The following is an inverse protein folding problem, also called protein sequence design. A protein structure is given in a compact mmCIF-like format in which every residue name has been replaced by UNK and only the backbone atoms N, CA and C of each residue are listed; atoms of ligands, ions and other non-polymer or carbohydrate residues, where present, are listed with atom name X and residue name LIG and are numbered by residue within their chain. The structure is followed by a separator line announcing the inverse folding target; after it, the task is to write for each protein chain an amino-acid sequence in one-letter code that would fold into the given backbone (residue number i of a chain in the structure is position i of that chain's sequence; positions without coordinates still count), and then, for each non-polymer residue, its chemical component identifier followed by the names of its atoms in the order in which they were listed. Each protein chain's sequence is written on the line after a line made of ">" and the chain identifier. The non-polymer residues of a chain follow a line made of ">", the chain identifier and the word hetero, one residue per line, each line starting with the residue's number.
data_IF_708506098335
#
_entry.id   IF_708506098335
#
_cell.length_a   1.000
_cell.length_b   1.000
_cell.length_c   1.000
_cell.angle_alpha   90.00
_cell.angle_beta   90.00
_cell.angle_gamma   90.00
#
_symmetry.space_group_name_H-M   'P 1'
#
loop_
_entity.id
_entity.type
_entity.pdbx_description
1 polymer ?
#
# COMPACT_ATOMS: atom_id res chain seq x y z
N UNK A 1 22.85 35.68 23.66
CA UNK A 1 23.82 35.17 21.84
C UNK A 1 23.47 36.33 21.29
N UNK A 2 24.45 37.57 20.76
CA UNK A 2 24.37 38.15 19.46
C UNK A 2 24.98 37.51 18.64
N UNK A 3 23.97 37.78 17.84
CA UNK A 3 24.17 37.16 15.78
C UNK A 3 24.76 38.06 14.99
N UNK A 4 25.85 37.93 13.83
CA UNK A 4 26.41 38.62 13.41
C UNK A 4 25.26 39.55 12.11
N UNK A 5 25.07 41.09 12.02
CA UNK A 5 24.01 41.52 10.82
C UNK A 5 24.40 40.56 9.77
N UNK A 6 25.27 39.81 9.32
CA UNK A 6 25.27 39.04 8.11
C UNK A 6 24.10 37.57 8.51
N UNK A 7 24.40 37.25 9.35
CA UNK A 7 23.97 35.82 9.28
C UNK A 7 22.31 35.81 10.07
N UNK A 8 21.70 36.96 10.69
CA UNK A 8 20.36 37.83 11.22
C UNK A 8 20.09 38.36 9.27
N UNK A 9 20.55 39.17 8.60
CA UNK A 9 20.46 39.40 7.43
C UNK A 9 19.90 38.11 6.80
N UNK A 10 20.64 37.34 6.50
CA UNK A 10 20.47 35.66 6.25
C UNK A 10 19.26 35.19 6.24
N UNK A 11 19.42 34.92 7.39
CA UNK A 11 17.96 34.34 8.29
C UNK A 11 16.95 34.65 7.84
N UNK A 12 16.68 35.86 8.02
CA UNK A 12 15.46 36.97 7.93
C UNK A 12 15.21 36.67 6.46
N UNK A 13 16.02 37.02 5.33
CA UNK A 13 16.19 37.01 3.88
C UNK A 13 15.65 35.31 3.60
N UNK A 14 15.82 34.17 4.08
CA UNK A 14 15.22 33.31 3.53
C UNK A 14 14.50 32.79 4.46
N UNK A 15 13.74 33.44 6.05
CA UNK A 15 12.37 32.83 6.39
C UNK A 15 11.61 34.04 5.30
N UNK A 16 11.88 35.53 4.92
CA UNK A 16 10.44 36.05 4.48
C UNK A 16 10.54 35.39 3.01
N UNK A 17 11.51 34.95 2.03
CA UNK A 17 11.16 34.17 1.16
C UNK A 17 10.24 32.72 1.21
N UNK A 18 10.46 32.29 2.45
CA UNK A 18 9.86 30.76 2.75
C UNK A 18 8.60 31.37 3.24
N UNK A 19 7.73 32.29 3.84
CA UNK A 19 6.63 33.29 4.13
C UNK A 19 6.17 33.72 2.68
N UNK A 20 7.08 34.38 2.04
CA UNK A 20 6.07 34.76 0.56
C UNK A 20 5.55 33.63 -0.19
N UNK A 21 6.34 32.45 -0.51
CA UNK A 21 5.87 31.46 -1.29
C UNK A 21 5.01 30.73 -0.46
N UNK A 22 5.05 30.43 0.86
CA UNK A 22 4.20 29.32 1.69
C UNK A 22 2.92 30.15 2.27
N UNK A 23 2.98 31.63 2.29
CA UNK A 23 1.85 31.56 3.30
C UNK A 23 0.80 33.09 2.50
N UNK A 24 1.87 33.57 1.52
CA UNK A 24 1.32 35.19 1.12
C UNK A 24 1.22 34.61 -1.01
N UNK A 25 1.35 33.22 -1.11
CA UNK A 25 0.94 32.62 -2.44
C UNK A 25 -0.60 32.72 -2.91
N UNK A 26 -1.38 33.22 -2.31
CA UNK A 26 -2.79 33.85 -2.39
C UNK A 26 -3.15 35.50 -3.29
N UNK A 27 -1.71 36.14 -2.44
CA UNK A 27 -2.13 37.54 -2.43
C UNK A 27 -0.22 38.22 -3.27
N UNK A 28 -0.59 38.28 -4.85
CA UNK A 28 0.60 38.30 -5.41
C UNK A 28 1.48 39.86 -5.24
N UNK A 29 0.50 40.21 -4.77
CA UNK A 29 1.46 41.62 -4.57
C UNK A 29 2.11 42.16 -3.58
N UNK A 30 1.81 41.38 -2.14
CA UNK A 30 2.82 41.03 -0.72
C UNK A 30 3.51 40.17 -0.90
N UNK A 31 3.30 39.12 -1.46
CA UNK A 31 4.13 37.99 -2.63
C UNK A 31 5.66 38.86 -2.78
N UNK A 32 5.52 38.98 -3.61
CA UNK A 32 5.99 40.14 -4.67
C UNK A 32 7.29 41.20 -3.61
N UNK A 33 6.48 41.50 -2.88
CA UNK A 33 7.61 42.72 -2.06
C UNK A 33 8.03 41.91 -1.16
N UNK A 34 7.59 40.78 -0.34
CA UNK A 34 8.44 40.05 0.72
C UNK A 34 9.35 39.10 0.02
N UNK A 35 9.44 38.72 -1.13
CA UNK A 35 10.28 37.92 -2.05
C UNK A 35 11.39 38.97 -2.70
N UNK A 36 11.14 39.98 -3.22
CA UNK A 36 12.14 41.19 -3.27
C UNK A 36 13.45 41.91 -2.24
N UNK A 37 12.06 41.72 -0.91
CA UNK A 37 12.94 42.13 0.32
C UNK A 37 13.37 41.05 1.20
N UNK A 38 13.61 39.49 0.66
CA UNK A 38 14.13 38.52 0.87
C UNK A 38 15.25 38.59 0.31
N UNK A 39 15.23 38.40 -0.68
CA UNK A 39 16.80 38.83 -2.02
C UNK A 39 17.22 40.31 -1.55
N UNK A 40 16.67 40.48 -1.22
CA UNK A 40 17.86 42.35 -1.13
C UNK A 40 18.35 41.69 0.29
N UNK A 41 17.86 41.60 1.55
CA UNK A 41 18.41 41.40 2.57
C UNK A 41 19.73 40.03 2.03
N UNK A 42 19.43 39.07 1.63
CA UNK A 42 20.32 38.00 1.22
C UNK A 42 21.43 39.31 0.61
N UNK A 43 21.65 39.73 -0.47
CA UNK A 43 22.54 40.90 -1.28
C UNK A 43 23.39 41.16 -0.63
N UNK A 44 22.61 42.42 0.51
CA UNK A 44 23.32 42.47 1.71
C UNK A 44 23.94 42.23 2.36
N UNK A 45 23.75 40.77 2.75
CA UNK A 45 24.54 40.22 4.10
C UNK A 45 25.90 39.71 2.93
N UNK A 46 25.60 39.07 1.20
CA UNK A 46 26.94 38.80 0.57
C UNK A 46 27.69 40.30 -0.03
N UNK A 47 26.96 41.25 -0.04
CA UNK A 47 28.04 42.96 0.10
C UNK A 47 28.96 42.87 1.40
N UNK A 48 28.20 42.39 2.82
CA UNK A 48 28.80 42.95 3.99
C UNK A 48 30.01 41.75 4.22
N UNK A 49 29.71 40.27 3.80
CA UNK A 49 30.59 39.72 3.66
C UNK A 49 32.04 39.52 2.50
N UNK A 50 31.53 40.36 1.41
CA UNK A 50 32.63 40.73 0.27
C UNK A 50 33.38 41.94 1.22
N UNK A 51 33.16 42.65 1.95
CA UNK A 51 33.40 43.77 2.71
C UNK A 51 34.12 43.48 3.99
N UNK A 52 33.64 42.33 4.91
CA UNK A 52 35.00 41.97 5.60
C UNK A 52 35.72 40.72 5.38
N UNK A 53 35.77 40.26 3.98
CA UNK A 53 36.66 39.96 3.22
C UNK A 53 37.72 40.74 3.57
N UNK A 54 37.44 41.86 2.70
CA UNK A 54 38.15 42.63 1.91
C UNK A 54 39.10 43.36 3.36
N UNK A 55 38.29 43.79 4.03
CA UNK A 55 39.01 44.14 5.75
C UNK A 55 39.40 43.38 6.71
N UNK A 56 39.56 41.95 6.46
CA UNK A 56 39.91 41.35 8.01
C UNK A 56 41.74 41.53 7.45
N UNK A 57 42.73 41.00 8.59
CA UNK A 57 43.89 41.46 8.83
C UNK A 57 44.09 39.92 9.38
N UNK A 58 43.38 39.14 9.45
CA UNK A 58 43.92 38.19 10.11
C UNK A 58 43.65 36.99 9.37
N UNK A 59 44.19 35.71 9.01
CA UNK A 59 44.31 35.08 7.94
C UNK A 59 43.34 33.87 7.97
N UNK A 60 42.98 33.49 9.72
CA UNK A 60 41.34 32.49 10.01
C UNK A 60 40.26 33.43 9.75
N UNK A 61 40.24 34.98 9.83
CA UNK A 61 38.97 35.65 9.51
C UNK A 61 38.70 35.97 7.94
N UNK A 62 39.99 36.24 7.21
CA UNK A 62 39.99 35.97 6.01
C UNK A 62 39.02 34.73 5.16
N UNK A 63 39.32 33.61 5.94
CA UNK A 63 39.45 32.15 5.81
C UNK A 63 37.92 32.20 6.31
N UNK A 64 37.50 32.59 7.14
CA UNK A 64 35.77 32.27 7.43
C UNK A 64 34.98 33.00 6.71
N UNK A 65 35.16 33.80 6.23
CA UNK A 65 34.90 34.67 5.39
C UNK A 65 34.93 34.93 4.01
N UNK A 66 35.56 33.91 3.52
CA UNK A 66 35.40 33.16 2.54
C UNK A 66 34.56 31.83 2.35
N UNK A 67 34.26 31.45 3.33
CA UNK A 67 33.57 30.20 3.63
C UNK A 67 32.04 30.80 3.57
N UNK A 68 31.85 31.76 4.35
CA UNK A 68 30.68 32.58 4.39
C UNK A 68 30.15 32.59 2.98
N UNK A 69 30.83 33.59 2.22
CA UNK A 69 30.87 33.87 0.34
C UNK A 69 30.34 32.50 -0.24
N UNK A 70 31.25 31.33 0.09
CA UNK A 70 30.38 30.44 -0.51
C UNK A 70 29.46 29.58 -0.18
N UNK A 71 29.22 29.31 0.96
CA UNK A 71 27.86 29.22 1.88
C UNK A 71 26.73 30.19 1.49
N UNK A 72 26.94 31.43 1.11
CA UNK A 72 25.84 32.34 0.49
C UNK A 72 25.44 32.04 -1.32
N UNK A 73 26.72 31.73 -1.73
CA UNK A 73 26.54 30.88 -3.53
C UNK A 73 25.96 29.92 -3.46
N UNK A 74 26.06 28.76 -2.20
CA UNK A 74 25.27 27.38 -2.44
C UNK A 74 23.89 27.49 -1.95
N UNK A 75 23.75 28.74 -1.03
CA UNK A 75 22.16 29.09 -0.78
C UNK A 75 21.68 30.04 -2.10
N UNK A 76 22.63 30.77 -3.23
CA UNK A 76 21.83 30.91 -4.61
C UNK A 76 21.81 29.75 -4.99
N UNK A 77 22.45 28.99 -5.09
CA UNK A 77 22.62 27.95 -6.21
C UNK A 77 21.30 26.99 -6.09
N UNK A 78 21.07 26.96 -4.03
CA UNK A 78 19.97 26.55 -4.00
C UNK A 78 18.66 26.77 -4.42
N UNK A 79 18.75 28.52 -4.52
CA UNK A 79 17.51 29.04 -4.74
C UNK A 79 17.75 29.35 -6.41
N UNK A 80 18.39 28.84 -7.07
CA UNK A 80 17.96 28.72 -8.63
C UNK A 80 17.40 27.20 -8.67
N UNK A 81 18.07 26.70 -7.90
CA UNK A 81 17.27 25.02 -8.41
C UNK A 81 15.68 25.10 -7.72
N UNK A 82 15.43 25.57 -6.85
CA UNK A 82 14.01 26.39 -6.32
C UNK A 82 13.50 27.11 -7.79
N UNK A 83 14.26 27.92 -8.64
CA UNK A 83 13.06 28.67 -9.25
C UNK A 83 12.90 27.30 -10.17
N UNK A 84 13.86 26.69 -10.97
CA UNK A 84 13.88 25.47 -11.73
C UNK A 84 12.26 24.52 -11.24
N UNK A 85 11.93 24.46 -10.63
CA UNK A 85 10.90 23.78 -9.66
C UNK A 85 9.37 24.38 -10.17
N UNK A 86 9.73 25.82 -10.48
CA UNK A 86 8.25 26.56 -11.34
C UNK A 86 7.58 26.17 -12.45
N UNK A 87 6.43 26.25 -12.20
CA UNK A 87 5.09 26.08 -13.27
C UNK A 87 6.26 26.66 -14.66
N UNK A 88 6.36 27.88 -14.83
CA UNK A 88 7.10 28.34 -16.06
C UNK A 88 8.49 27.98 -16.54
N UNK A 89 8.99 27.77 -15.84
CA UNK A 89 10.50 26.94 -16.09
C UNK A 89 10.57 25.37 -16.46
N UNK A 90 9.40 24.84 -16.10
CA UNK A 90 9.28 23.30 -16.34
C UNK A 90 8.11 23.56 -17.82
N UNK A 91 7.22 24.21 -17.80
CA UNK A 91 6.81 24.22 -19.06
C UNK A 91 7.95 24.48 -20.49
N UNK A 92 8.89 25.69 -19.86
CA UNK A 92 9.97 26.01 -20.99
C UNK A 92 10.52 25.05 -21.10
N UNK A 93 10.93 23.88 -20.49
CA UNK A 93 11.70 22.65 -20.96
C UNK A 93 11.42 21.39 -21.78
N UNK A 94 9.26 21.52 -21.94
CA UNK A 94 9.17 20.70 -22.88
C UNK A 94 9.00 19.58 -22.07
N UNK A 95 9.46 18.93 -20.99
CA UNK A 95 9.67 17.65 -20.39
C UNK A 95 8.42 16.92 -20.68
N UNK A 96 8.64 15.05 -21.20
CA UNK A 96 7.06 14.64 -21.22
C UNK A 96 6.27 14.21 -19.34
N UNK A 97 5.27 13.91 -19.11
CA UNK A 97 4.83 13.59 -18.07
C UNK A 97 5.76 12.87 -17.43
N UNK A 98 6.12 11.52 -17.78
CA UNK A 98 7.25 11.08 -16.87
C UNK A 98 8.33 11.66 -16.50
N UNK A 99 9.21 12.05 -16.77
CA UNK A 99 9.76 12.77 -16.83
C UNK A 99 10.32 14.40 -15.56
N UNK A 100 9.09 14.80 -16.43
CA UNK A 100 8.68 15.72 -14.85
C UNK A 100 8.47 15.63 -13.78
N UNK A 101 7.78 14.70 -13.25
CA UNK A 101 7.80 13.94 -12.54
C UNK A 101 8.81 13.61 -11.92
N UNK A 102 9.74 13.04 -12.24
CA UNK A 102 11.47 12.51 -11.90
C UNK A 102 12.27 13.54 -11.21
N UNK A 103 11.97 14.86 -12.75
CA UNK A 103 12.78 16.07 -12.82
C UNK A 103 12.16 16.67 -11.44
N UNK A 104 10.78 16.97 -10.78
CA UNK A 104 10.15 17.12 -9.56
C UNK A 104 10.94 17.01 -8.42
N UNK A 105 9.99 15.90 -8.62
CA UNK A 105 11.02 15.06 -7.00
C UNK A 105 12.82 15.21 -6.87
N UNK A 106 13.59 15.31 -7.61
CA UNK A 106 15.20 15.54 -7.81
C UNK A 106 15.21 16.27 -7.54
N UNK A 107 15.03 17.78 -8.05
CA UNK A 107 14.88 19.33 -7.95
C UNK A 107 14.73 19.56 -6.69
N UNK A 108 13.53 18.95 -6.24
CA UNK A 108 12.61 19.69 -5.44
C UNK A 108 12.93 18.76 -3.84
N UNK A 109 13.98 17.54 -3.92
CA UNK A 109 14.81 17.08 -2.99
C UNK A 109 16.64 18.28 -2.69
N UNK A 110 16.66 18.47 -4.18
CA UNK A 110 18.37 18.92 -4.35
C UNK A 110 18.15 20.20 -3.96
N UNK A 111 17.00 21.19 -3.80
CA UNK A 111 17.14 22.71 -3.75
C UNK A 111 17.15 22.69 -1.91
N UNK A 112 16.46 21.85 -1.19
CA UNK A 112 16.37 22.25 0.44
C UNK A 112 17.73 22.13 0.91
N UNK A 113 18.29 20.64 0.15
CA UNK A 113 19.41 19.95 0.98
C UNK A 113 20.78 21.48 0.61
N UNK A 114 20.62 21.67 -0.39
CA UNK A 114 21.67 22.78 -0.90
C UNK A 114 21.56 23.63 -0.35
N UNK A 115 20.46 24.23 0.17
CA UNK A 115 19.83 25.29 1.17
C UNK A 115 20.44 25.23 2.35
N UNK A 116 19.95 23.82 2.93
CA UNK A 116 20.43 23.69 4.64
C UNK A 116 22.18 23.11 4.65
N UNK A 117 22.32 22.79 3.95
CA UNK A 117 24.24 22.35 3.28
C UNK A 117 24.73 23.38 3.73
N UNK A 118 24.26 24.62 2.64
CA UNK A 118 24.97 26.34 2.83
C UNK A 118 24.73 26.55 4.15
N UNK A 119 23.64 26.91 5.15
CA UNK A 119 22.99 27.59 6.16
C UNK A 119 23.71 27.06 7.42
N UNK A 120 24.08 25.88 7.41
CA UNK A 120 24.51 25.00 9.08
C UNK A 120 26.00 25.46 8.95
N UNK A 121 26.91 25.38 8.34
CA UNK A 121 28.13 25.93 8.35
C UNK A 121 28.15 27.51 8.42
N UNK A 122 27.41 28.30 7.73
CA UNK A 122 27.30 30.12 8.26
C UNK A 122 26.81 30.16 9.68
N UNK A 123 25.89 29.71 9.95
CA UNK A 123 25.37 29.76 11.63
C UNK A 123 26.51 29.14 12.12
N UNK A 124 27.32 28.12 12.09
CA UNK A 124 28.06 28.14 12.70
C UNK A 124 29.62 28.02 13.38
N UNK A 125 29.78 28.80 12.08
CA UNK A 125 30.94 30.02 11.88
C UNK A 125 30.20 30.99 12.48
N UNK A 126 29.73 31.86 12.57
CA UNK A 126 29.00 33.47 12.89
C UNK A 126 29.18 32.84 14.47
N UNK A 127 28.42 31.67 15.25
CA UNK A 127 28.69 31.02 16.42
C UNK A 127 29.82 30.84 16.96
N UNK A 128 30.64 30.76 16.28
CA UNK A 128 32.30 30.65 16.32
C UNK A 128 32.93 32.27 16.82
N UNK A 129 32.66 32.83 15.12
CA UNK A 129 33.20 34.13 15.43
C UNK A 129 32.88 35.06 16.43
N UNK A 130 31.45 34.95 16.88
CA UNK A 130 31.31 35.70 18.21
C UNK A 130 31.94 35.60 19.35
N UNK A 131 32.00 34.14 19.59
CA UNK A 131 32.83 33.34 20.82
C UNK A 131 34.31 34.24 21.28
N UNK A 132 34.94 34.20 19.74
CA UNK A 132 35.95 34.53 19.82
C UNK A 132 36.33 36.17 18.75
N UNK A 133 35.87 37.18 19.42
CA UNK A 133 35.80 38.80 18.78
C UNK A 133 37.35 39.13 19.07
N UNK A 134 38.77 38.36 18.75
CA UNK A 134 39.89 39.29 18.94
C UNK A 134 40.84 38.54 17.98
N UNK A 135 41.02 37.09 17.82
CA UNK A 135 41.83 35.95 16.51
C UNK A 135 40.87 35.14 16.71
N UNK A 136 41.01 34.13 15.98
CA UNK A 136 40.27 33.16 15.08
C UNK A 136 41.54 32.21 14.39
N UNK A 137 41.88 31.38 15.33
CA UNK A 137 42.56 30.46 14.86
C UNK A 137 42.38 29.44 13.49
N UNK A 138 42.96 28.95 12.48
CA UNK A 138 42.63 28.47 10.96
C UNK A 138 42.14 27.17 11.30
N UNK A 139 42.84 26.41 12.17
CA UNK A 139 42.75 25.17 12.50
C UNK A 139 41.22 24.94 13.31
N UNK A 140 40.80 26.04 13.96
CA UNK A 140 39.59 25.99 14.30
C UNK A 140 37.77 26.70 13.85
N UNK A 141 38.73 27.18 13.06
CA UNK A 141 37.58 27.50 11.53
C UNK A 141 37.35 26.05 10.68
N UNK A 142 38.80 25.87 10.15
CA UNK A 142 38.44 24.09 9.77
C UNK A 142 37.68 23.34 10.30
N UNK A 143 38.10 23.00 11.76
CA UNK A 143 36.91 22.00 12.90
C UNK A 143 35.82 22.04 12.43
N UNK A 144 35.24 23.73 12.84
CA UNK A 144 33.87 24.47 12.85
C UNK A 144 33.19 23.82 11.45
N UNK A 145 33.89 24.13 10.32
CA UNK A 145 33.49 24.05 9.03
C UNK A 145 33.43 22.33 8.72
N UNK A 146 34.14 21.37 9.05
CA UNK A 146 33.91 19.95 8.63
C UNK A 146 32.82 19.42 9.73
N UNK A 147 32.85 19.75 10.88
CA UNK A 147 32.11 19.01 11.63
C UNK A 147 30.38 19.95 11.34
N UNK A 148 29.92 20.91 11.00
CA UNK A 148 28.82 21.49 10.57
C UNK A 148 28.43 21.13 9.18
N UNK A 149 29.45 20.89 8.24
CA UNK A 149 29.36 20.07 7.10
C UNK A 149 28.74 18.39 7.17
N UNK A 150 29.47 18.04 8.08
CA UNK A 150 29.04 16.61 7.95
C UNK A 150 27.89 16.61 9.29
N UNK A 151 27.82 17.08 9.96
CA UNK A 151 26.37 16.98 10.40
C UNK A 151 25.35 17.16 9.93
N UNK A 152 25.22 18.51 8.66
CA UNK A 152 24.35 18.65 7.57
C UNK A 152 24.15 17.76 6.18
N UNK A 153 25.30 16.65 6.14
CA UNK A 153 25.27 16.08 5.00
C UNK A 153 24.52 15.03 5.99
N UNK A 154 25.13 14.49 7.11
CA UNK A 154 24.24 13.49 7.90
C UNK A 154 22.76 13.56 7.86
N UNK A 155 22.36 14.65 8.05
CA UNK A 155 20.66 15.03 8.13
C UNK A 155 20.48 15.13 6.86
N UNK A 156 20.81 15.31 5.83
CA UNK A 156 20.41 15.49 4.24
C UNK A 156 20.28 14.13 4.03
N UNK A 157 20.84 13.02 4.27
CA UNK A 157 20.91 11.51 4.10
C UNK A 157 19.20 10.97 4.43
N UNK A 158 18.76 11.67 5.16
CA UNK A 158 17.28 11.58 5.90
C UNK A 158 15.99 11.28 4.58
N UNK A 159 16.83 11.96 3.52
CA UNK A 159 15.93 12.52 2.50
C UNK A 159 15.66 11.24 1.21
N UNK A 160 16.79 10.91 0.98
CA UNK A 160 17.22 9.38 0.28
C UNK A 160 16.58 8.46 1.16
N UNK A 161 17.13 8.46 2.26
CA UNK A 161 16.98 7.38 2.86
C UNK A 161 15.43 7.14 3.37
N UNK A 162 14.58 7.88 3.13
CA UNK A 162 12.75 7.97 3.46
C UNK A 162 12.14 7.66 1.83
N UNK A 163 12.82 8.40 0.58
CA UNK A 163 12.73 8.28 -1.07
C UNK A 163 12.57 6.41 -0.98
N UNK A 164 14.11 5.81 -0.60
CA UNK A 164 13.59 4.73 -0.66
C UNK A 164 13.14 3.72 -0.02
N UNK A 165 12.80 3.99 1.30
CA UNK A 165 12.01 3.33 2.33
C UNK A 165 10.34 3.54 1.55
N UNK A 166 9.94 4.58 1.40
CA UNK A 166 8.65 4.58 0.95
C UNK A 166 8.65 4.07 -0.50
N UNK A 167 9.61 3.71 -1.66
CA UNK A 167 9.45 3.01 -2.30
C UNK A 167 9.48 1.79 -2.30
N UNK A 168 10.46 1.25 -1.67
CA UNK A 168 10.30 -0.10 -1.38
C UNK A 168 9.88 -0.47 0.20
N UNK A 169 8.72 -0.37 0.34
CA UNK A 169 7.72 -0.47 2.09
C UNK A 169 7.36 -2.03 1.21
N UNK A 170 8.23 -2.76 1.74
CA UNK A 170 8.10 -4.28 1.34
C UNK A 170 7.66 -4.63 3.03
N UNK A 171 6.33 -4.68 3.64
CA UNK A 171 6.19 -5.63 4.00
C UNK A 171 6.92 -6.52 4.91
N UNK A 172 7.74 -6.71 5.78
CA UNK A 172 7.96 -8.05 6.15
C UNK A 172 7.26 -8.16 7.61
N UNK A 173 5.95 -9.26 7.37
CA UNK A 173 5.24 -9.88 8.49
C UNK A 173 6.49 -10.62 9.17
N UNK A 174 6.32 -10.36 9.77
CA UNK A 174 7.42 -10.99 11.37
C UNK A 174 6.29 -11.69 12.31
N UNK A 175 5.44 -11.77 11.95
CA UNK A 175 4.30 -11.77 13.11
C UNK A 175 4.05 -13.64 12.88
N UNK A 176 3.73 -14.23 13.80
CA UNK A 176 3.80 -15.61 13.85
C UNK A 176 2.95 -16.18 13.57
N UNK A 177 1.84 -15.61 12.25
CA UNK A 177 1.31 -16.37 10.89
C UNK A 177 1.25 -15.98 9.78
N UNK A 178 2.58 -16.21 8.89
CA UNK A 178 3.13 -16.68 7.96
C UNK A 178 1.96 -17.52 7.41
N UNK A 179 0.46 -16.73 7.26
CA UNK A 179 -0.40 -17.74 6.24
C UNK A 179 -1.75 -16.97 6.70
N UNK A 180 -2.12 -15.78 6.67
CA UNK A 180 -3.27 -14.95 6.52
C UNK A 180 -3.18 -14.35 4.98
N UNK A 181 -2.75 -14.56 3.45
CA UNK A 181 -2.14 -14.08 3.04
C UNK A 181 -2.80 -15.19 1.98
N UNK A 182 -3.58 -15.05 1.09
CA UNK A 182 -4.30 -15.61 -0.14
C UNK A 182 -2.99 -16.38 -1.00
N UNK A 183 -2.75 -17.55 -0.98
CA UNK A 183 -1.80 -17.66 -2.22
C UNK A 183 -2.52 -17.58 -3.56
N UNK A 184 -1.45 -18.09 -4.72
CA UNK A 184 -1.58 -17.18 -6.05
C UNK A 184 -2.76 -18.11 -6.54
N UNK A 185 -2.81 -19.30 -6.21
CA UNK A 185 -3.73 -20.41 -6.57
C UNK A 185 -5.18 -20.05 -6.20
N UNK A 186 -5.26 -19.87 -5.02
CA UNK A 186 -6.43 -19.41 -4.89
C UNK A 186 -7.04 -18.09 -5.31
N UNK A 187 -6.35 -16.81 -5.29
CA UNK A 187 -6.67 -15.57 -6.30
C UNK A 187 -6.89 -15.98 -7.35
N UNK A 188 -6.35 -17.12 -8.33
CA UNK A 188 -6.74 -17.08 -9.14
C UNK A 188 -7.91 -17.84 -9.52
N UNK A 189 -8.27 -18.66 -8.39
CA UNK A 189 -9.96 -19.30 -8.74
C UNK A 189 -11.02 -18.66 -8.09
N UNK A 190 -10.75 -17.14 -7.64
CA UNK A 190 -11.44 -16.28 -7.19
C UNK A 190 -11.50 -15.67 -8.10
N UNK A 191 -11.16 -15.26 -8.90
CA UNK A 191 -11.09 -14.14 -10.14
C UNK A 191 -11.92 -14.85 -10.91
N UNK A 192 -11.66 -16.09 -11.38
CA UNK A 192 -12.19 -17.00 -12.31
C UNK A 192 -13.56 -17.70 -11.99
N UNK A 193 -14.28 -16.74 -10.85
CA UNK A 193 -16.12 -17.88 -10.49
C UNK A 193 -16.48 -16.99 -11.24
N UNK A 194 -17.23 -17.69 -11.60
CA UNK A 194 -18.63 -17.57 -12.81
C UNK A 194 -19.88 -17.47 -11.93
N UNK A 195 -20.14 -17.79 -10.97
CA UNK A 195 -21.27 -17.50 -10.18
C UNK A 195 -21.18 -16.87 -8.68
N UNK A 196 -21.66 -15.68 -7.87
CA UNK A 196 -21.61 -14.82 -7.07
C UNK A 196 -21.45 -15.95 -5.93
N UNK A 197 -20.45 -15.85 -5.15
CA UNK A 197 -20.27 -16.40 -3.97
C UNK A 197 -20.46 -14.86 -2.68
N UNK A 198 -21.12 -15.47 -1.99
CA UNK A 198 -21.46 -14.41 -0.48
C UNK A 198 -20.21 -14.96 0.38
N UNK A 199 -19.40 -14.23 1.24
CA UNK A 199 -18.31 -15.03 2.57
C UNK A 199 -18.66 -14.07 3.21
N UNK A 200 -19.91 -14.89 4.24
CA UNK A 200 -20.24 -14.15 5.49
C UNK A 200 -19.51 -14.54 6.88
N UNK A 201 -19.12 -13.62 7.35
CA UNK A 201 -18.29 -13.80 8.49
C UNK A 201 -19.05 -13.57 9.82
N UNK A 202 -19.35 -14.61 10.50
CA UNK A 202 -19.46 -14.47 12.12
C UNK A 202 -18.71 -14.09 13.25
N UNK A 203 -18.66 -13.22 13.62
CA UNK A 203 -17.75 -12.54 14.43
C UNK A 203 -18.08 -11.21 15.73
N UNK A 204 -17.96 -11.62 16.52
CA UNK A 204 -18.34 -10.29 17.55
C UNK A 204 -17.66 -9.18 17.38
N UNK A 205 -18.25 -7.70 17.60
CA UNK A 205 -17.29 -7.16 17.31
C UNK A 205 -15.86 -6.23 18.00
N UNK A 206 -15.77 -6.95 18.95
CA UNK A 206 -14.40 -7.27 19.63
C UNK A 206 -13.96 -8.26 19.85
N UNK A 207 -13.94 -9.18 18.34
CA UNK A 207 -12.79 -10.46 18.38
C UNK A 207 -11.34 -10.01 17.31
N UNK A 208 -10.23 -10.20 17.78
CA UNK A 208 -8.95 -9.93 17.42
C UNK A 208 -8.98 -10.76 16.28
N UNK A 209 -9.58 -11.75 15.89
CA UNK A 209 -9.54 -12.57 14.87
C UNK A 209 -10.17 -11.77 13.65
N UNK A 210 -11.04 -10.80 13.96
CA UNK A 210 -12.02 -10.56 12.43
C UNK A 210 -10.92 -9.57 11.55
N UNK A 211 -10.43 -8.81 12.03
CA UNK A 211 -8.85 -8.26 11.10
C UNK A 211 -8.08 -9.59 10.61
N UNK A 212 -7.50 -10.26 10.92
CA UNK A 212 -6.95 -10.85 9.97
C UNK A 212 -7.79 -12.15 9.15
N UNK A 213 -9.12 -12.35 9.61
CA UNK A 213 -9.90 -12.82 8.58
C UNK A 213 -10.22 -11.88 7.17
N UNK A 214 -10.61 -10.66 7.89
CA UNK A 214 -10.50 -9.41 6.80
C UNK A 214 -9.09 -9.28 5.92
N UNK A 215 -8.25 -9.19 6.55
CA UNK A 215 -7.00 -9.20 5.22
C UNK A 215 -6.50 -10.26 4.89
N UNK A 216 -7.42 -11.41 4.89
CA UNK A 216 -7.47 -12.84 3.94
C UNK A 216 -8.14 -12.47 2.74
N UNK A 217 -9.03 -12.26 3.31
CA UNK A 217 -10.40 -12.23 2.34
C UNK A 217 -10.56 -10.90 1.73
N UNK A 218 -10.19 -9.92 1.99
CA UNK A 218 -10.05 -8.76 0.90
C UNK A 218 -8.86 -8.77 -0.30
N UNK A 219 -8.29 -10.11 -0.18
CA UNK A 219 -7.24 -10.27 -0.92
C UNK A 219 -8.04 -10.62 -2.17
N UNK A 220 -8.91 -11.51 -2.20
CA UNK A 220 -9.86 -12.39 -2.94
C UNK A 220 -10.89 -11.78 -3.57
N UNK A 221 -11.77 -10.77 -3.18
CA UNK A 221 -12.68 -10.06 -2.98
C UNK A 221 -13.07 -9.81 -4.40
N UNK A 222 -13.75 -9.58 -4.82
CA UNK A 222 -13.95 -9.31 -6.71
C UNK A 222 -15.47 -9.42 -7.08
N UNK A 223 -15.71 -9.60 -8.35
CA UNK A 223 -17.10 -8.89 -8.72
C UNK A 223 -18.10 -9.86 -8.18
N UNK A 224 -17.53 -11.16 -8.37
CA UNK A 224 -18.14 -12.32 -7.98
C UNK A 224 -17.94 -13.33 -6.59
N UNK A 225 -16.86 -12.41 -6.15
CA UNK A 225 -16.78 -12.82 -4.47
C UNK A 225 -16.89 -11.66 -3.54
N UNK A 226 -18.34 -11.93 -2.69
CA UNK A 226 -18.70 -10.55 -2.00
C UNK A 226 -18.13 -11.16 -0.21
N UNK A 227 -17.79 -9.67 0.54
CA UNK A 227 -17.64 -10.27 2.07
C UNK A 227 -18.12 -9.59 3.14
N UNK A 228 -18.72 -10.14 3.69
CA UNK A 228 -19.45 -9.11 5.22
C UNK A 228 -19.23 -9.94 6.27
N UNK A 229 -18.77 -9.07 7.57
CA UNK A 229 -19.13 -8.93 8.41
C UNK A 229 -20.36 -9.15 9.18
N UNK A 230 -20.80 -10.23 9.96
CA UNK A 230 -21.70 -10.25 10.41
C UNK A 230 -22.10 -10.42 11.94
N UNK A 231 -22.98 -10.08 12.89
CA UNK A 231 -22.83 -10.29 14.63
C UNK A 231 -23.85 -11.34 14.30
N UNK A 232 -23.64 -12.75 14.94
CA UNK A 232 -24.87 -13.97 15.44
C UNK A 232 -26.00 -12.89 15.91
N UNK A 233 -25.87 -12.12 16.79
CA UNK A 233 -26.64 -11.43 18.12
C UNK A 233 -27.37 -10.23 17.21
N UNK A 234 -27.26 -9.36 15.85
CA UNK A 234 -27.94 -8.72 15.28
C UNK A 234 -28.36 -9.80 14.08
N UNK A 235 -28.00 -10.75 13.66
CA UNK A 235 -28.76 -11.41 12.51
C UNK A 235 -29.13 -13.09 12.61
N UNK A 236 -30.06 -12.89 13.87
CA UNK A 236 -30.66 -14.76 14.16
C UNK A 236 -31.18 -15.68 13.20
N UNK A 237 -31.88 -14.85 12.48
CA UNK A 237 -32.47 -15.44 11.21
C UNK A 237 -31.42 -15.59 10.59
N UNK A 238 -30.30 -14.78 9.66
CA UNK A 238 -30.08 -15.65 8.51
C UNK A 238 -28.79 -16.41 9.30
N UNK A 239 -28.46 -16.57 10.64
CA UNK A 239 -27.63 -17.53 10.89
C UNK A 239 -28.65 -18.70 10.97
N UNK A 240 -29.43 -18.87 11.41
CA UNK A 240 -30.48 -19.95 11.13
C UNK A 240 -30.40 -20.77 9.99
N UNK A 241 -31.09 -20.03 8.89
CA UNK A 241 -30.84 -20.05 7.84
C UNK A 241 -29.24 -20.82 7.28
N UNK A 242 -28.41 -20.16 7.50
CA UNK A 242 -27.27 -20.50 7.13
C UNK A 242 -26.41 -21.86 8.04
N UNK A 243 -26.96 -22.51 9.38
CA UNK A 243 -27.37 -23.05 10.32
C UNK A 243 -25.85 -22.98 10.81
N UNK A 244 -25.58 -21.46 11.29
CA UNK A 244 -24.76 -21.27 11.89
C UNK A 244 -24.99 -21.01 13.31
N UNK A 245 -24.26 -21.74 14.49
CA UNK A 245 -25.06 -21.62 15.95
C UNK A 245 -24.04 -20.74 16.96
N UNK A 246 -23.03 -20.68 16.52
CA UNK A 246 -22.29 -19.73 17.26
C UNK A 246 -21.30 -18.31 16.54
N UNK A 247 -21.12 -17.58 17.24
CA UNK A 247 -19.73 -16.73 16.43
C UNK A 247 -18.54 -17.13 16.49
N UNK A 248 -17.48 -16.78 15.26
CA UNK A 248 -16.20 -17.75 14.77
C UNK A 248 -16.21 -18.21 13.88
N UNK A 249 -17.45 -18.36 13.17
CA UNK A 249 -17.96 -19.13 11.89
C UNK A 249 -17.63 -18.36 10.68
N UNK A 250 -16.79 -18.93 9.31
CA UNK A 250 -16.95 -18.12 8.28
C UNK A 250 -17.64 -18.91 7.45
N UNK A 251 -19.46 -18.69 6.85
CA UNK A 251 -19.81 -18.83 6.02
C UNK A 251 -19.92 -18.72 4.14
N UNK A 252 -19.23 -19.69 3.39
CA UNK A 252 -19.79 -19.26 2.39
C UNK A 252 -20.63 -20.02 1.49
N UNK A 253 -21.51 -18.68 0.60
CA UNK A 253 -22.51 -19.20 -0.18
C UNK A 253 -22.80 -19.39 -1.55
N UNK A 254 -23.13 -20.05 -1.73
CA UNK A 254 -23.71 -19.97 -3.96
C UNK A 254 -24.99 -19.94 -3.60
N UNK A 255 -25.72 -18.67 -4.46
CA UNK A 255 -26.78 -18.39 -4.52
C UNK A 255 -27.68 -17.75 -3.32
N UNK A 256 -28.81 -17.34 -3.69
CA UNK A 256 -29.55 -15.81 -2.61
C UNK A 256 -29.77 -17.15 -1.31
N UNK A 257 -29.85 -16.45 0.17
CA UNK A 257 -30.53 -17.13 1.30
C UNK A 257 -31.92 -16.47 1.34
N UNK A 258 -32.81 -17.32 0.93
CA UNK A 258 -33.89 -17.11 1.32
C UNK A 258 -34.18 -16.88 2.81
N UNK A 259 -34.79 -15.91 3.48
CA UNK A 259 -34.72 -16.02 5.00
C UNK A 259 -36.15 -16.55 5.72
N UNK A 260 -37.31 -17.19 4.79
CA UNK A 260 -38.25 -17.68 5.21
C UNK A 260 -39.11 -19.10 5.48
N UNK A 261 -39.59 -19.06 6.47
CA UNK A 261 -40.03 -20.38 7.00
C UNK A 261 -40.89 -21.23 5.85
N UNK A 262 -41.03 -20.63 4.56
CA UNK A 262 -41.40 -20.72 3.18
C UNK A 262 -40.66 -21.94 2.35
N UNK A 263 -39.50 -21.98 2.67
CA UNK A 263 -38.58 -22.87 2.31
C UNK A 263 -38.59 -24.58 2.26
N UNK A 264 -39.68 -24.38 2.95
CA UNK A 264 -40.59 -26.19 3.10
C UNK A 264 -41.46 -26.45 1.90
N UNK A 265 -41.95 -25.15 1.42
CA UNK A 265 -43.13 -25.51 0.31
C UNK A 265 -42.81 -25.59 -1.36
N UNK A 266 -41.88 -25.24 -1.54
CA UNK A 266 -41.47 -25.02 -3.06
C UNK A 266 -40.19 -25.58 -2.97
N UNK A 267 -39.94 -26.59 -4.36
CA UNK A 267 -38.91 -27.16 -4.74
C UNK A 267 -37.34 -27.26 -3.60
N UNK A 268 -37.43 -28.71 -3.25
CA UNK A 268 -36.11 -28.88 -2.66
C UNK A 268 -34.34 -28.55 -3.29
N UNK A 269 -34.88 -28.33 -4.50
CA UNK A 269 -33.31 -27.76 -5.56
C UNK A 269 -32.95 -26.66 -4.88
N UNK A 270 -33.35 -25.60 -4.89
CA UNK A 270 -33.66 -24.05 -4.49
C UNK A 270 -32.52 -23.65 -3.33
N UNK A 271 -32.24 -24.95 -2.44
CA UNK A 271 -31.42 -24.57 -0.71
C UNK A 271 -29.65 -23.86 -1.39
N UNK A 272 -29.59 -22.53 -0.82
CA UNK A 272 -28.45 -22.04 -0.94
C UNK A 272 -26.88 -22.99 -0.49
N UNK A 273 -26.23 -23.31 -1.49
CA UNK A 273 -25.30 -24.39 -1.01
C UNK A 273 -23.63 -23.81 -0.35
N UNK A 274 -24.21 -24.13 0.63
CA UNK A 274 -23.53 -23.37 2.03
C UNK A 274 -22.34 -24.36 2.40
N UNK A 275 -21.07 -24.19 2.83
CA UNK A 275 -20.02 -24.49 3.28
C UNK A 275 -19.69 -23.41 4.23
N UNK A 276 -19.47 -24.07 5.76
CA UNK A 276 -18.67 -23.28 6.74
C UNK A 276 -17.63 -23.67 6.79
N UNK A 277 -16.89 -22.63 7.82
CA UNK A 277 -15.25 -22.87 8.55
C UNK A 277 -15.28 -22.45 9.93
N UNK A 278 -14.83 -23.41 10.21
CA UNK A 278 -15.15 -22.83 12.26
C UNK A 278 -13.56 -22.24 12.77
N UNK A 279 -13.26 -20.91 12.96
CA UNK A 279 -12.34 -20.59 13.21
C UNK A 279 -12.21 -20.32 14.54
N UNK A 280 -13.39 -19.46 15.04
CA UNK A 280 -13.26 -19.25 16.65
C UNK A 280 -12.93 -17.64 17.04
N UNK A 281 -13.43 -17.12 18.05
CA UNK A 281 -13.49 -15.61 18.17
C UNK A 281 -12.02 -15.28 18.72
N UNK A 282 -11.30 -15.81 18.97
CA UNK A 282 -10.13 -15.81 20.12
C UNK A 282 -8.93 -16.23 19.18
N UNK A 283 -7.34 -15.59 19.30
CA UNK A 283 -6.60 -15.77 18.57
C UNK A 283 -5.75 -17.03 18.65
N UNK A 284 -5.95 -17.59 20.02
CA UNK A 284 -5.47 -18.81 20.59
C UNK A 284 -6.42 -19.84 20.02
N UNK A 285 -7.44 -19.79 19.77
CA UNK A 285 -8.49 -21.46 19.26
C UNK A 285 -8.18 -21.03 17.81
N UNK A 286 -8.61 -19.87 16.99
CA UNK A 286 -8.01 -19.49 15.65
C UNK A 286 -6.95 -19.71 15.00
N UNK A 287 -5.81 -19.73 15.94
CA UNK A 287 -4.46 -20.17 15.45
C UNK A 287 -4.20 -21.55 14.34
N UNK A 288 -4.71 -22.78 14.81
CA UNK A 288 -4.66 -23.74 13.71
C UNK A 288 -5.22 -23.80 12.45
N UNK A 289 -6.55 -22.75 12.69
CA UNK A 289 -7.08 -22.96 11.58
C UNK A 289 -6.66 -21.70 10.68
N UNK A 290 -6.23 -20.45 11.28
CA UNK A 290 -6.05 -19.45 9.94
C UNK A 290 -4.56 -20.30 9.74
N UNK A 291 -3.55 -20.93 10.24
CA UNK A 291 -2.58 -21.31 9.36
C UNK A 291 -3.32 -22.09 8.15
N UNK A 292 -4.34 -22.87 7.92
CA UNK A 292 -5.00 -23.64 7.10
C UNK A 292 -5.81 -23.01 6.46
N UNK A 293 -6.07 -21.42 6.58
CA UNK A 293 -7.28 -21.33 5.69
C UNK A 293 -7.06 -20.83 4.40
N UNK A 294 -5.86 -20.67 3.57
CA UNK A 294 -5.84 -21.06 2.84
C UNK A 294 -6.59 -22.22 1.86
N UNK A 295 -5.81 -23.17 2.35
CA UNK A 295 -5.81 -24.55 1.78
C UNK A 295 -7.61 -24.63 2.16
N UNK A 296 -8.33 -24.50 3.02
CA UNK A 296 -9.56 -24.68 3.60
C UNK A 296 -10.96 -23.63 2.75
N UNK A 297 -10.42 -22.40 2.60
CA UNK A 297 -11.23 -21.74 1.35
C UNK A 297 -10.47 -21.91 0.06
N UNK A 298 -9.71 -22.57 -0.87
CA UNK A 298 -9.32 -22.86 -1.85
C UNK A 298 -10.29 -24.20 -2.13
N UNK A 299 -10.44 -25.41 -1.08
CA UNK A 299 -10.92 -26.23 -1.26
C UNK A 299 -12.36 -25.73 -1.55
N UNK A 300 -13.20 -25.30 -0.68
CA UNK A 300 -14.41 -24.34 -0.52
C UNK A 300 -14.74 -23.78 -2.06
N UNK A 301 -13.69 -23.13 -2.35
CA UNK A 301 -13.91 -21.98 -3.87
C UNK A 301 -13.91 -23.20 -5.23
N UNK A 302 -13.68 -24.62 -4.73
CA UNK A 302 -13.48 -25.35 -5.91
C UNK A 302 -14.50 -26.16 -5.60
N UNK A 303 -15.28 -26.49 -4.60
CA UNK A 303 -16.54 -27.36 -4.49
C UNK A 303 -18.25 -26.62 -4.92
N UNK A 304 -17.41 -24.84 -4.26
CA UNK A 304 -18.67 -23.77 -4.95
C UNK A 304 -18.60 -23.01 -6.29
N UNK A 305 -17.35 -22.93 -6.46
CA UNK A 305 -17.02 -21.97 -7.86
C UNK A 305 -17.16 -22.60 -9.06
N UNK A 306 -17.08 -23.95 -9.12
CA UNK A 306 -17.01 -24.89 -10.63
C UNK A 306 -19.00 -25.05 -10.27
N UNK A 307 -19.83 -24.85 -11.30
CA UNK A 307 -20.95 -25.38 -11.96
C UNK A 307 -20.93 -26.69 -11.74
N UNK A 308 -21.80 -27.08 -11.05
CA UNK A 308 -22.12 -28.82 -11.39
C UNK A 308 -22.02 -29.52 -13.05
N UNK A 309 -21.51 -30.07 -13.17
CA UNK A 309 -21.21 -30.50 -14.92
C UNK A 309 -21.58 -31.81 -15.13
N UNK A 310 -22.61 -31.88 -15.73
CA UNK A 310 -23.55 -32.99 -15.86
C UNK A 310 -22.88 -34.12 -16.89
N UNK A 311 -22.14 -35.55 -16.63
CA UNK A 311 -22.01 -36.31 -17.28
C UNK A 311 -23.12 -37.35 -17.68
N UNK A 312 -23.99 -37.27 -18.72
CA UNK A 312 -24.80 -38.25 -19.41
C UNK A 312 -24.18 -39.66 -19.53
N UNK A 313 -24.47 -40.67 -19.09
CA UNK A 313 -24.03 -42.23 -19.70
C UNK A 313 -24.96 -43.26 -20.14
N UNK A 314 -25.17 -43.26 -21.73
CA UNK A 314 -26.11 -44.24 -22.13
C UNK A 314 -25.93 -45.56 -21.25
N UNK A 315 -27.11 -46.28 -20.95
CA UNK A 315 -27.92 -47.35 -20.61
C UNK A 315 -28.62 -48.42 -21.43
N UNK A 316 -28.23 -49.94 -21.42
CA UNK A 316 -29.64 -50.66 -21.64
C UNK A 316 -29.12 -51.16 -23.07
N UNK A 317 -27.84 -51.33 -23.78
CA UNK A 317 -27.11 -51.68 -25.57
C UNK A 317 -26.50 -52.86 -24.57
N UNK A 318 -25.66 -53.75 -23.51
CA UNK A 318 -25.11 -54.29 -23.51
C UNK A 318 -23.37 -53.44 -23.09
N UNK A 319 -24.13 -52.02 -22.92
CA UNK A 319 -22.88 -50.89 -22.80
C UNK A 319 -22.17 -51.21 -21.10
N UNK A 320 -21.03 -50.55 -20.84
CA UNK A 320 -20.41 -50.71 -19.34
C UNK A 320 -21.09 -49.89 -18.21
N UNK A 321 -21.52 -50.72 -17.22
CA UNK A 321 -22.42 -50.00 -16.54
C UNK A 321 -21.73 -50.12 -14.93
N UNK A 322 -21.90 -49.07 -14.00
CA UNK A 322 -22.12 -48.97 -12.44
C UNK A 322 -22.81 -50.05 -11.69
N UNK A 323 -23.61 -50.16 -12.24
CA UNK A 323 -24.68 -51.61 -11.57
C UNK A 323 -24.70 -52.51 -11.80
N UNK A 324 -24.77 -53.78 -11.13
CA UNK A 324 -25.20 -55.24 -11.10
C UNK A 324 -23.51 -55.10 -10.78
N UNK A 325 -23.15 -56.75 -10.79
CA UNK A 325 -22.55 -57.66 -10.22
C UNK A 325 -21.86 -58.14 -11.72
N UNK A 326 -21.14 -57.39 -12.29
CA UNK A 326 -19.67 -57.20 -13.31
C UNK A 326 -19.11 -57.39 -13.63
N UNK A 327 -17.76 -58.33 -14.13
CA UNK A 327 -16.90 -58.27 -13.65
C UNK A 327 -15.65 -57.04 -13.87
N UNK A 328 -14.78 -56.63 -12.60
CA UNK A 328 -14.05 -55.23 -12.81
C UNK A 328 -13.55 -54.56 -14.39
N UNK A 329 -13.67 -55.19 -15.31
CA UNK A 329 -13.06 -55.01 -16.45
C UNK A 329 -13.67 -54.43 -17.60
N UNK A 330 -15.25 -54.69 -16.73
CA UNK A 330 -16.65 -54.22 -17.54
C UNK A 330 -17.55 -53.16 -16.98
N UNK A 331 -16.30 -52.84 -15.89
CA UNK A 331 -17.14 -51.68 -14.48
C UNK A 331 -16.93 -50.55 -14.80
N UNK A 332 -17.64 -49.49 -15.37
CA UNK A 332 -17.37 -48.10 -15.33
C UNK A 332 -17.39 -47.21 -13.61
N UNK A 333 -17.49 -48.07 -12.72
CA UNK A 333 -17.13 -47.40 -11.01
C UNK A 333 -15.97 -47.04 -10.94
N UNK A 334 -14.93 -46.90 -11.37
CA UNK A 334 -13.80 -46.35 -11.44
C UNK A 334 -13.87 -44.90 -11.90
N UNK A 335 -14.64 -44.71 -13.04
CA UNK A 335 -14.79 -43.92 -13.87
C UNK A 335 -15.90 -42.57 -13.08
N UNK A 336 -16.77 -43.03 -13.03
CA UNK A 336 -17.69 -42.81 -12.07
C UNK A 336 -16.93 -41.75 -11.03
N UNK A 337 -16.51 -42.36 -10.16
CA UNK A 337 -15.43 -41.83 -9.12
C UNK A 337 -14.47 -41.13 -9.53
N UNK A 338 -13.97 -41.38 -10.41
CA UNK A 338 -12.96 -40.18 -10.64
C UNK A 338 -13.66 -39.21 -11.74
N UNK A 339 -15.23 -39.14 -12.00
CA UNK A 339 -16.00 -38.06 -12.69
C UNK A 339 -16.62 -37.40 -10.99
N UNK A 340 -16.97 -37.84 -10.36
CA UNK A 340 -17.18 -37.43 -9.33
C UNK A 340 -15.80 -36.64 -8.28
N UNK A 341 -15.10 -36.85 -8.11
CA UNK A 341 -14.27 -36.51 -8.13
C UNK A 341 -13.79 -35.22 -8.94
N UNK A 342 -14.30 -34.99 -9.88
CA UNK A 342 -13.65 -33.77 -10.90
C UNK A 342 -14.99 -32.98 -10.65
N UNK A 343 -15.97 -33.36 -9.82
CA UNK A 343 -17.21 -32.44 -9.60
C UNK A 343 -18.36 -32.47 -10.72
N UNK A 344 -18.88 -33.42 -11.45
CA UNK A 344 -19.41 -34.11 -12.06
C UNK A 344 -20.66 -34.28 -11.48
N UNK A 345 -21.69 -34.22 -11.82
CA UNK A 345 -23.09 -35.09 -11.68
C UNK A 345 -22.98 -36.53 -12.55
N UNK A 346 -23.23 -37.53 -12.38
CA UNK A 346 -23.29 -38.06 -13.14
C UNK A 346 -24.62 -38.87 -13.55
N UNK A 347 -25.21 -38.75 -13.94
CA UNK A 347 -26.69 -39.52 -14.84
C UNK A 347 -26.61 -40.67 -15.77
N UNK A 348 -27.64 -41.29 -15.66
CA UNK A 348 -27.74 -42.54 -16.74
C UNK A 348 -28.94 -42.50 -17.36
N UNK A 349 -28.90 -42.34 -19.18
CA UNK A 349 -30.19 -42.14 -19.90
C UNK A 349 -30.55 -43.29 -20.06
N UNK A 350 -31.34 -44.18 -20.29
CA UNK A 350 -31.77 -45.00 -21.32
C UNK A 350 -32.59 -44.71 -22.10
N UNK A 351 -32.95 -45.60 -22.98
CA UNK A 351 -34.49 -45.54 -23.78
C UNK A 351 -35.76 -45.28 -23.34
N UNK A 352 -35.78 -45.73 -21.49
CA UNK A 352 -36.88 -45.73 -20.55
C UNK A 352 -36.99 -44.38 -20.29
N UNK A 353 -35.64 -43.71 -19.91
CA UNK A 353 -34.89 -42.16 -19.35
C UNK A 353 -35.12 -41.01 -20.19
N UNK A 354 -35.10 -41.11 -21.68
CA UNK A 354 -35.55 -40.29 -22.51
C UNK A 354 -34.52 -40.33 -23.44
N UNK A 355 -33.62 -41.00 -23.67
CA UNK A 355 -32.82 -40.90 -24.90
C UNK A 355 -33.44 -41.04 -26.06
N UNK A 356 -34.52 -41.63 -25.92
CA UNK A 356 -35.28 -41.92 -27.58
C UNK A 356 -36.35 -40.40 -27.82
N UNK A 357 -36.30 -39.82 -27.37
CA UNK A 357 -36.49 -38.11 -27.19
C UNK A 357 -36.04 -36.97 -28.28
N UNK A 358 -34.90 -36.78 -27.19
CA UNK A 358 -33.75 -36.00 -27.52
C UNK A 358 -32.74 -35.80 -26.86
N UNK A 359 -31.32 -35.64 -26.51
CA UNK A 359 -30.04 -35.12 -25.55
C UNK A 359 -30.38 -34.53 -25.24
N UNK A 360 -30.44 -34.38 -24.07
CA UNK A 360 -30.99 -33.55 -22.85
C UNK A 360 -29.82 -32.03 -23.50
N UNK A 361 -30.82 -30.43 -23.23
CA UNK A 361 -29.76 -29.50 -23.64
C UNK A 361 -28.53 -28.71 -22.70
N UNK A 362 -28.75 -29.31 -21.41
CA UNK A 362 -27.34 -29.52 -20.24
C UNK A 362 -26.31 -30.38 -20.55
N UNK A 363 -26.12 -31.24 -21.33
CA UNK A 363 -25.08 -32.44 -21.64
C UNK A 363 -23.83 -31.98 -22.38
#
# INVERSE_FOLDING_TARGET
>A
MAMSPISILYLVGLFGLFVGERLLSAYDGWRLVVDLAGIAALAVAGFLAVRTHRGADDPGRRFAARVVMACLLGTATGLVLYAGTTDAVTRALGLSAESLQRYRGIVGALWPIAVFVAAAPLVALDVTLHRNPVVLPLAQVRHVLTAALAGALGVAWIVPVDYIAARKNHRFDLTHFKTTAAGTATKNLAAALEEPLNVRIFMPPASEVTDELLGYFRQIEGPNLTVEVLDLAAHPRLAKALRVRENGVVAITRGDVVLDDEAKAQDPKARPVTRTITVGTTLDRAKRTLKKLDGEVQKILLELGQSERKAYFTAGHGEFGWTGTRPPDESLKGLRKLLEALHFDVETISLTSGLSDAVPDDA
#
